data_IF_233728441778
#
_entry.id   IF_233728441778
#
_cell.length_a   1.000
_cell.length_b   1.000
_cell.length_c   1.000
_cell.angle_alpha   90.00
_cell.angle_beta   90.00
_cell.angle_gamma   90.00
#
_symmetry.space_group_name_H-M   'P 1'
#
loop_
_entity.id
_entity.type
_entity.pdbx_description
1 polymer ?
#
# COMPACT_ATOMS: atom_id res chain seq x y z
N UNK A 1 21.07 -22.53 -19.36
CA UNK A 1 20.45 -21.22 -19.60
C UNK A 1 19.33 -21.83 -18.53
N UNK A 2 18.65 -21.97 -17.27
CA UNK A 2 18.48 -22.61 -16.03
C UNK A 2 17.05 -22.36 -15.50
N UNK A 3 15.83 -23.72 -16.40
CA UNK A 3 14.25 -23.54 -16.92
C UNK A 3 13.67 -23.00 -15.52
N UNK A 4 14.65 -23.07 -14.03
CA UNK A 4 14.47 -22.94 -12.81
C UNK A 4 14.00 -21.14 -12.40
N UNK A 5 15.18 -20.14 -13.06
CA UNK A 5 15.13 -19.12 -12.95
C UNK A 5 14.19 -18.52 -14.04
N UNK A 6 13.59 -18.84 -15.45
CA UNK A 6 12.85 -18.81 -15.61
C UNK A 6 11.46 -19.06 -15.41
N UNK A 7 11.01 -19.94 -15.02
CA UNK A 7 9.45 -20.44 -13.61
C UNK A 7 9.37 -19.06 -12.72
N UNK A 8 11.15 -18.44 -11.97
CA UNK A 8 10.79 -18.10 -10.71
C UNK A 8 10.17 -15.98 -11.15
N UNK A 9 11.18 -16.23 -12.36
CA UNK A 9 11.02 -14.46 -13.53
C UNK A 9 9.37 -14.50 -13.45
N UNK A 10 8.68 -15.85 -14.07
CA UNK A 10 7.45 -15.57 -14.54
C UNK A 10 6.71 -15.81 -13.34
N UNK A 11 7.15 -16.06 -12.53
CA UNK A 11 6.13 -16.20 -11.06
C UNK A 11 6.16 -14.81 -10.42
N UNK A 12 7.20 -14.04 -10.32
CA UNK A 12 7.26 -12.76 -9.57
C UNK A 12 6.51 -11.66 -10.33
N UNK A 13 6.93 -11.62 -11.91
CA UNK A 13 6.00 -10.80 -13.02
C UNK A 13 4.32 -10.97 -12.96
N UNK A 14 3.97 -12.59 -12.52
CA UNK A 14 2.86 -12.51 -12.04
C UNK A 14 2.19 -12.02 -10.82
N UNK A 15 2.91 -11.90 -9.78
CA UNK A 15 2.29 -11.88 -8.61
C UNK A 15 2.63 -10.17 -8.35
N UNK A 16 2.96 -9.39 -9.36
CA UNK A 16 3.41 -7.88 -8.98
C UNK A 16 1.86 -7.48 -9.80
N UNK A 17 2.41 -7.98 -10.98
CA UNK A 17 0.98 -7.82 -12.11
C UNK A 17 -0.62 -8.26 -11.51
N UNK A 18 -0.56 -9.24 -10.41
CA UNK A 18 -2.10 -9.57 -9.31
C UNK A 18 -2.21 -8.45 -8.64
N UNK A 19 -0.94 -8.27 -7.79
CA UNK A 19 -1.16 -7.18 -6.57
C UNK A 19 -1.26 -5.88 -6.92
N UNK A 20 -0.99 -5.59 -8.08
CA UNK A 20 -0.80 -4.04 -9.51
C UNK A 20 -2.31 -4.07 -9.76
N UNK A 21 -3.10 -5.52 -9.92
CA UNK A 21 -4.33 -5.60 -10.81
C UNK A 21 -5.50 -5.62 -9.80
N UNK A 22 -5.00 -5.88 -8.37
CA UNK A 22 -5.78 -5.62 -7.12
C UNK A 22 -5.85 -4.60 -6.53
N UNK A 23 -4.48 -3.69 -6.33
CA UNK A 23 -4.44 -2.47 -6.52
C UNK A 23 -5.39 -1.44 -7.58
N UNK A 24 -5.53 -1.69 -8.54
CA UNK A 24 -6.56 -1.14 -9.57
C UNK A 24 -8.20 -1.35 -9.02
N UNK A 25 -8.58 -2.64 -8.95
CA UNK A 25 -9.60 -3.10 -8.97
C UNK A 25 -10.61 -2.59 -7.47
N UNK A 26 -9.76 -1.84 -6.54
CA UNK A 26 -9.84 -1.63 -5.81
C UNK A 26 -10.51 0.06 -5.79
N UNK A 27 -10.07 -0.03 -6.90
CA UNK A 27 -10.62 1.33 -7.43
C UNK A 27 -11.55 1.65 -8.42
N UNK A 28 -12.22 0.79 -8.71
CA UNK A 28 -13.44 0.74 -10.04
C UNK A 28 -14.58 0.50 -8.40
N UNK A 29 -14.71 0.27 -7.73
CA UNK A 29 -16.07 -0.14 -6.67
C UNK A 29 -15.82 1.48 -5.66
N UNK A 30 -16.11 2.31 -6.21
CA UNK A 30 -16.40 3.85 -5.49
C UNK A 30 -18.15 3.54 -4.76
N UNK A 31 -18.37 3.38 -3.67
CA UNK A 31 -19.71 2.46 -3.94
C UNK A 31 -20.93 3.95 -3.92
N UNK A 32 -21.11 3.91 -5.00
CA UNK A 32 -22.80 5.11 -5.66
C UNK A 32 -23.63 4.60 -4.37
N UNK A 33 -24.11 5.53 -3.88
CA UNK A 33 -25.20 5.45 -3.10
C UNK A 33 -26.63 5.21 -3.50
N UNK A 34 -26.82 3.89 -3.46
CA UNK A 34 -28.48 3.44 -4.10
C UNK A 34 -29.01 3.84 -2.81
N UNK A 35 -30.47 4.52 -2.91
CA UNK A 35 -31.11 4.89 -2.57
C UNK A 35 -32.04 4.20 -1.70
N UNK A 36 -31.75 3.14 -1.75
CA UNK A 36 -32.28 1.74 -0.98
C UNK A 36 -31.92 1.06 0.05
N UNK A 37 -30.89 1.76 0.92
CA UNK A 37 -30.31 1.23 2.32
C UNK A 37 -29.87 -0.17 2.76
N UNK A 38 -29.28 -0.62 2.00
CA UNK A 38 -28.48 -2.06 1.91
C UNK A 38 -27.17 -1.73 1.50
N UNK A 39 -26.53 -1.38 2.42
CA UNK A 39 -24.95 -1.39 2.59
C UNK A 39 -24.52 -2.94 2.04
N UNK A 40 -24.25 -3.08 0.59
CA UNK A 40 -23.40 -4.38 -0.02
C UNK A 40 -22.19 -4.13 0.42
N UNK A 41 -21.78 -4.06 1.94
CA UNK A 41 -20.53 -4.06 2.10
C UNK A 41 -19.71 -5.34 1.54
N UNK A 42 -18.95 -5.52 0.66
CA UNK A 42 -17.94 -6.45 0.23
C UNK A 42 -16.92 -5.44 0.78
N UNK A 43 -16.71 -5.34 1.60
CA UNK A 43 -15.12 -4.87 2.58
C UNK A 43 -14.28 -5.74 2.06
N UNK A 44 -13.60 -4.91 0.79
CA UNK A 44 -12.22 -5.47 0.25
C UNK A 44 -11.53 -5.44 1.38
N UNK A 45 -10.80 -6.64 2.33
CA UNK A 45 -10.05 -6.38 3.29
C UNK A 45 -8.56 -6.51 2.26
N UNK A 46 -8.15 -5.71 2.26
CA UNK A 46 -6.84 -5.77 1.09
C UNK A 46 -5.57 -6.15 2.00
N UNK A 47 -6.02 -6.47 3.49
CA UNK A 47 -4.67 -6.98 4.30
C UNK A 47 -4.73 -8.61 4.35
N UNK A 48 -6.35 -8.92 3.88
CA UNK A 48 -6.44 -10.59 4.14
C UNK A 48 -6.16 -10.96 3.15
N UNK A 49 -6.48 -9.98 1.77
CA UNK A 49 -6.28 -10.48 0.27
C UNK A 49 -4.85 -10.35 -0.12
N UNK A 50 -3.96 -9.42 0.35
CA UNK A 50 -2.72 -9.33 0.43
C UNK A 50 -1.63 -10.55 0.83
N UNK A 51 -2.23 -10.72 1.88
CA UNK A 51 -1.95 -12.33 2.91
C UNK A 51 -2.31 -13.76 2.24
N UNK A 52 -3.10 -13.76 1.92
CA UNK A 52 -3.73 -14.80 0.85
C UNK A 52 -2.79 -14.63 -0.18
N UNK A 53 -2.17 -13.78 -1.02
CA UNK A 53 -1.33 -13.80 -2.32
C UNK A 53 -0.16 -14.19 -1.56
N UNK A 54 0.80 -13.71 -0.56
CA UNK A 54 1.52 -14.03 0.31
C UNK A 54 1.01 -16.03 0.36
N UNK A 55 0.27 -16.12 0.32
CA UNK A 55 -0.18 -17.36 0.87
C UNK A 55 0.67 -18.14 -0.16
N UNK A 56 0.35 -18.12 -1.60
CA UNK A 56 1.18 -19.20 -2.45
C UNK A 56 2.43 -19.37 -2.53
N UNK A 57 3.04 -18.44 -1.79
CA UNK A 57 4.20 -18.51 -1.93
C UNK A 57 5.15 -18.59 -0.27
N UNK A 58 4.60 -18.82 0.77
CA UNK A 58 4.66 -18.73 1.94
C UNK A 58 3.16 -19.47 2.60
N UNK A 59 3.34 -21.03 2.29
CA UNK A 59 2.13 -21.67 2.51
C UNK A 59 2.11 -21.76 4.25
N UNK A 60 3.10 -22.01 4.84
CA UNK A 60 2.70 -21.78 6.75
C UNK A 60 2.11 -20.83 6.99
N UNK A 61 2.07 -19.61 6.45
CA UNK A 61 1.48 -18.30 6.96
C UNK A 61 0.46 -18.63 7.91
N UNK A 62 0.06 -17.49 9.16
CA UNK A 62 -0.88 -17.77 9.64
C UNK A 62 -1.48 -16.39 9.44
N UNK A 63 -2.35 -16.19 8.72
CA UNK A 63 -3.29 -15.27 8.10
C UNK A 63 -4.16 -14.38 9.39
N UNK A 64 -4.23 -15.41 10.04
CA UNK A 64 -5.60 -14.34 11.05
C UNK A 64 -4.21 -13.43 12.20
N UNK A 65 -3.23 -14.33 12.71
CA UNK A 65 -1.75 -13.29 13.21
C UNK A 65 -1.09 -12.47 12.70
N UNK A 66 -1.45 -12.19 11.68
CA UNK A 66 -0.96 -10.83 10.57
C UNK A 66 -2.03 -10.17 10.56
N UNK A 67 -3.14 -10.51 10.54
CA UNK A 67 -4.52 -9.02 10.72
C UNK A 67 -4.45 -9.06 12.18
N UNK A 68 -4.05 -9.51 13.13
CA UNK A 68 -4.12 -9.29 14.61
C UNK A 68 -2.75 -7.85 14.74
N UNK A 69 -2.19 -8.52 13.95
CA UNK A 69 -0.57 -7.45 13.85
C UNK A 69 -0.85 -6.08 13.36
N UNK A 70 -1.40 -6.17 11.95
CA UNK A 70 -2.13 -4.95 11.52
C UNK A 70 -2.85 -4.19 12.14
N UNK A 71 -3.90 -5.23 12.95
CA UNK A 71 -5.13 -3.67 13.59
C UNK A 71 -4.37 -3.70 15.26
N UNK A 72 -3.44 -4.07 15.56
CA UNK A 72 -2.67 -3.62 16.88
C UNK A 72 -2.01 -2.72 16.39
N UNK A 73 -1.07 -2.14 15.00
CA UNK A 73 -0.23 -0.99 14.36
C UNK A 73 -1.86 0.21 13.96
N UNK A 74 -2.99 -0.39 13.39
CA UNK A 74 -3.68 0.21 13.09
C UNK A 74 -4.48 1.10 15.03
N UNK A 75 -4.56 0.63 15.64
CA UNK A 75 -4.92 0.70 17.17
C UNK A 75 -4.12 1.87 18.03
N UNK A 76 -2.66 1.30 17.53
CA UNK A 76 -1.36 2.26 18.17
C UNK A 76 -1.51 3.94 17.01
N UNK A 77 -1.30 4.18 15.72
CA UNK A 77 -2.37 5.06 15.57
C UNK A 77 -3.25 5.65 15.68
N UNK A 78 -4.47 5.27 15.91
CA UNK A 78 -5.58 5.51 16.15
C UNK A 78 -5.32 6.28 17.76
N UNK A 79 -4.96 5.56 18.69
CA UNK A 79 -4.83 6.19 19.61
C UNK A 79 -4.44 7.41 19.84
N UNK A 80 -2.59 7.44 18.99
CA UNK A 80 -2.15 8.29 18.77
C UNK A 80 -2.63 9.80 18.28
N UNK A 81 -3.52 9.80 17.61
CA UNK A 81 -4.36 10.85 16.72
C UNK A 81 -5.30 11.95 17.72
N UNK A 82 -5.78 11.09 18.26
CA UNK A 82 -7.09 12.20 19.41
C UNK A 82 -8.14 12.49 18.41
N UNK A 83 -8.64 13.21 19.28
CA UNK A 83 -9.90 13.96 18.41
C UNK A 83 -9.87 14.79 17.00
N UNK A 84 -8.85 15.72 16.91
CA UNK A 84 -8.91 16.74 16.09
C UNK A 84 -7.77 15.74 14.64
N UNK A 85 -8.32 15.60 13.30
CA UNK A 85 -7.73 15.67 12.44
C UNK A 85 -7.50 15.89 11.27
N UNK A 86 -6.98 17.01 11.00
CA UNK A 86 -6.19 17.38 10.08
C UNK A 86 -5.37 16.44 9.25
N UNK A 87 -5.82 16.42 8.20
CA UNK A 87 -5.06 15.19 6.66
C UNK A 87 -3.41 14.56 7.10
N UNK A 88 -3.05 16.26 7.22
CA UNK A 88 -1.34 16.27 7.43
C UNK A 88 -0.94 16.06 8.52
N UNK A 89 -1.72 15.81 9.60
CA UNK A 89 -1.33 15.39 11.08
C UNK A 89 -1.64 13.94 11.14
N UNK A 90 -2.63 12.76 9.85
CA UNK A 90 -2.66 11.89 10.12
C UNK A 90 -1.75 11.64 9.74
N UNK A 91 -1.27 12.07 8.08
CA UNK A 91 -0.01 11.46 7.31
C UNK A 91 1.25 11.10 8.45
N UNK A 92 1.60 12.46 9.09
CA UNK A 92 2.57 12.17 9.94
C UNK A 92 2.25 11.49 11.09
N UNK A 93 1.32 11.41 11.69
CA UNK A 93 1.35 9.98 12.69
C UNK A 93 1.17 8.91 11.97
N UNK A 94 0.58 8.61 11.08
CA UNK A 94 1.22 7.22 9.97
C UNK A 94 2.96 7.03 9.83
N UNK A 95 3.54 8.27 9.55
CA UNK A 95 4.85 8.06 9.64
C UNK A 95 5.70 7.48 10.68
N UNK A 96 4.96 8.80 11.66
CA UNK A 96 6.05 8.36 13.31
C UNK A 96 5.59 7.00 13.52
N UNK A 97 4.81 6.39 13.66
CA UNK A 97 4.70 4.94 13.93
C UNK A 97 5.11 4.11 13.18
N UNK A 98 5.11 4.38 11.61
CA UNK A 98 5.11 3.37 10.71
C UNK A 98 6.78 2.97 10.28
N UNK A 99 7.58 4.69 10.21
CA UNK A 99 9.05 4.39 10.05
C UNK A 99 10.05 4.71 11.13
N UNK A 100 9.19 5.81 12.44
CA UNK A 100 10.07 6.00 13.33
C UNK A 100 9.77 4.98 14.49
N UNK A 101 8.54 4.64 14.86
CA UNK A 101 8.57 3.62 16.15
C UNK A 101 9.00 2.35 16.12
N UNK A 102 7.88 2.04 14.94
CA UNK A 102 8.15 0.40 14.72
C UNK A 102 9.45 0.07 13.55
N UNK A 103 9.95 1.13 12.75
CA UNK A 103 11.44 1.13 12.27
C UNK A 103 11.21 0.54 10.88
N UNK A 104 10.11 0.54 10.10
CA UNK A 104 10.15 -0.15 8.80
C UNK A 104 10.92 0.45 7.92
N UNK A 105 11.54 -0.58 6.72
CA UNK A 105 13.18 0.48 6.31
C UNK A 105 12.75 0.31 4.63
N UNK A 106 13.03 1.22 3.89
CA UNK A 106 12.84 0.92 2.30
C UNK A 106 13.78 0.40 2.10
N UNK A 107 13.97 -0.84 1.08
CA UNK A 107 15.19 -1.55 0.17
C UNK A 107 14.67 -1.55 -1.01
N UNK A 108 15.81 -1.03 -1.96
CA UNK A 108 15.75 -0.92 -3.56
C UNK A 108 16.05 -2.83 -4.44
N UNK A 109 14.93 -3.54 -3.81
CA UNK A 109 14.81 -4.77 -4.07
C UNK A 109 13.90 -5.08 -4.80
N UNK A 110 13.33 -6.18 -5.65
CA UNK A 110 12.63 -6.60 -6.63
C UNK A 110 11.83 -8.37 -5.96
N UNK A 111 12.67 -8.32 -4.81
CA UNK A 111 12.86 -10.20 -4.41
C UNK A 111 11.00 -10.33 -3.42
N UNK A 112 10.51 -11.13 -3.59
CA UNK A 112 9.34 -11.39 -2.94
C UNK A 112 9.46 -10.87 -1.52
N UNK A 113 10.40 -11.40 -0.76
CA UNK A 113 10.53 -11.08 0.69
C UNK A 113 10.32 -9.35 1.28
N UNK A 114 10.80 -8.50 0.11
CA UNK A 114 10.46 -7.08 0.01
C UNK A 114 9.04 -6.36 -0.27
N UNK A 115 8.19 -7.53 -1.01
CA UNK A 115 6.99 -7.54 -1.27
C UNK A 115 5.89 -8.15 -0.52
N UNK A 116 6.25 -8.91 -0.25
CA UNK A 116 5.40 -10.01 0.37
C UNK A 116 4.95 -9.14 2.24
N UNK A 117 3.57 -8.79 2.07
CA UNK A 117 2.98 -8.16 3.37
C UNK A 117 3.40 -9.10 4.81
N UNK A 118 3.62 -10.28 4.62
CA UNK A 118 3.92 -11.48 5.58
C UNK A 118 5.31 -10.82 6.35
N UNK A 119 6.16 -11.01 5.00
CA UNK A 119 7.26 -10.25 5.09
C UNK A 119 7.62 -9.46 5.71
N UNK A 120 7.35 -8.20 5.19
CA UNK A 120 7.56 -7.00 5.72
C UNK A 120 7.09 -6.47 6.46
N UNK A 121 5.71 -7.33 6.94
CA UNK A 121 5.67 -7.36 9.04
C UNK A 121 6.77 -7.71 9.59
N UNK A 122 7.03 -8.98 9.07
CA UNK A 122 8.24 -9.89 9.67
C UNK A 122 9.67 -9.08 10.17
N UNK A 123 10.17 -8.81 8.73
CA UNK A 123 11.44 -7.92 8.32
C UNK A 123 11.63 -6.77 8.39
N UNK A 124 10.43 -5.96 8.95
CA UNK A 124 10.52 -4.61 8.35
C UNK A 124 11.30 -3.82 7.47
N UNK A 125 11.59 -4.45 6.54
CA UNK A 125 12.14 -4.26 5.23
C UNK A 125 10.98 -4.51 4.45
N UNK A 126 11.07 -3.43 3.28
CA UNK A 126 10.11 -3.50 2.25
C UNK A 126 10.45 -2.55 0.87
N UNK A 127 10.25 -2.50 -0.04
CA UNK A 127 10.39 -1.66 -1.36
C UNK A 127 9.22 -0.80 -1.57
N UNK A 128 9.39 -0.15 -2.45
CA UNK A 128 8.03 0.50 -2.85
C UNK A 128 6.70 -0.07 -2.71
N UNK A 129 6.89 -1.19 -3.05
CA UNK A 129 5.02 -2.28 -3.39
C UNK A 129 5.21 -2.50 -2.10
N UNK A 130 6.02 -3.27 -0.73
CA UNK A 130 5.61 -3.53 0.13
C UNK A 130 5.42 -2.88 1.31
N UNK A 131 6.47 -1.67 0.91
CA UNK A 131 5.76 -0.66 2.03
C UNK A 131 4.76 -0.10 1.96
N UNK A 132 4.32 -0.09 0.20
CA UNK A 132 2.93 0.71 0.29
C UNK A 132 1.65 -0.01 0.09
N UNK A 133 1.78 -1.13 0.28
CA UNK A 133 0.46 -2.41 0.84
C UNK A 133 0.57 -2.15 2.15
N UNK A 134 1.60 -2.40 2.34
CA UNK A 134 1.21 -2.28 4.45
C UNK A 134 0.62 -1.17 4.72
N UNK A 135 1.18 0.54 3.93
CA UNK A 135 0.61 1.80 4.09
C UNK A 135 -0.80 2.00 3.89
N UNK A 136 -1.05 1.00 2.71
CA UNK A 136 -2.39 1.14 2.30
C UNK A 136 -3.53 -0.07 3.09
N UNK A 137 -2.94 -0.84 3.80
CA UNK A 137 -3.44 -1.84 4.75
C UNK A 137 -4.04 -1.09 6.49
N UNK A 138 -3.21 0.05 6.67
CA UNK A 138 -2.91 0.59 7.77
C UNK A 138 -4.21 2.07 7.28
N UNK A 139 -4.26 2.53 6.16
CA UNK A 139 -5.03 3.31 5.75
C UNK A 139 -6.51 3.20 5.42
N UNK A 140 -6.62 1.71 5.50
CA UNK A 140 -7.95 1.02 5.11
C UNK A 140 -8.50 0.73 6.62
N UNK A 141 -7.34 0.12 7.51
CA UNK A 141 -8.11 0.30 9.07
C UNK A 141 -8.89 1.44 9.34
N UNK A 142 -7.95 2.33 9.04
CA UNK A 142 -8.25 3.95 9.89
C UNK A 142 -9.26 4.57 8.91
N UNK A 143 -10.11 4.15 7.89
CA UNK A 143 -11.00 4.57 6.76
C UNK A 143 -10.65 5.76 6.19
N UNK A 144 -9.14 6.21 5.65
CA UNK A 144 -8.83 7.14 4.97
C UNK A 144 -8.67 6.96 3.51
N UNK A 145 -8.87 8.03 2.89
CA UNK A 145 -8.61 8.23 1.38
C UNK A 145 -7.21 8.33 1.15
N UNK A 146 -6.36 7.17 1.20
CA UNK A 146 -5.30 6.70 0.92
C UNK A 146 -5.17 5.93 -0.24
N UNK A 147 -4.85 6.18 -1.63
CA UNK A 147 -4.77 5.54 -2.76
C UNK A 147 -3.32 5.01 -3.47
N UNK A 148 -3.06 3.99 -3.58
CA UNK A 148 -2.18 3.59 -4.68
C UNK A 148 -1.83 4.62 -6.01
N UNK A 149 -0.98 5.20 -6.47
CA UNK A 149 -0.56 5.97 -7.85
C UNK A 149 0.33 4.73 -8.31
N UNK A 150 0.44 4.28 -9.62
CA UNK A 150 1.28 3.57 -10.22
C UNK A 150 1.96 4.54 -11.50
N UNK A 151 3.40 4.15 -11.87
CA UNK A 151 3.95 5.18 -12.30
C UNK A 151 5.20 3.88 -13.10
N UNK A 152 5.89 4.26 -14.59
CA UNK A 152 6.67 3.30 -14.98
C UNK A 152 7.88 2.93 -13.82
N UNK A 153 7.89 1.89 -13.00
CA UNK A 153 9.15 1.33 -13.00
C UNK A 153 9.15 1.91 -10.63
N UNK A 154 7.94 2.65 -10.85
CA UNK A 154 8.08 3.13 -9.49
C UNK A 154 6.13 3.19 -8.86
N UNK A 155 5.42 2.89 -7.04
CA UNK A 155 4.59 2.78 -7.04
C UNK A 155 4.77 3.67 -5.52
N UNK A 156 4.13 4.98 -5.10
CA UNK A 156 4.03 6.00 -4.64
C UNK A 156 2.46 6.12 -4.02
N UNK A 157 2.26 6.34 -2.49
CA UNK A 157 0.61 7.02 -2.18
C UNK A 157 0.62 8.37 -2.33
N UNK A 158 -0.79 8.38 -2.62
CA UNK A 158 -1.46 9.71 -2.19
C UNK A 158 -2.84 9.87 -1.70
N UNK A 159 -3.07 10.55 -0.76
CA UNK A 159 -4.04 11.10 0.43
C UNK A 159 -4.49 11.77 -0.56
N UNK A 160 -6.01 11.67 -1.00
CA UNK A 160 -7.18 12.69 -1.40
C UNK A 160 -8.48 12.81 -1.36
N UNK A 161 -8.78 13.88 -0.49
CA UNK A 161 -10.41 13.77 0.15
C UNK A 161 -10.95 14.47 -0.85
N UNK A 162 -10.73 15.08 -1.86
CA UNK A 162 -11.02 15.96 -2.70
C UNK A 162 -10.68 18.08 -2.58
N UNK A 163 -10.67 17.78 -0.99
CA UNK A 163 -10.47 19.31 -0.64
C UNK A 163 -9.17 19.34 -0.39
N UNK A 164 -8.15 18.46 -0.04
CA UNK A 164 -6.78 18.24 0.68
C UNK A 164 -6.25 17.46 -0.54
N UNK A 165 -5.15 16.92 -1.03
CA UNK A 165 -4.17 16.65 -1.30
C UNK A 165 -2.65 16.39 -1.46
N UNK A 166 -2.16 15.23 -0.94
CA UNK A 166 -0.92 15.20 -0.58
C UNK A 166 -0.05 13.76 -1.46
N UNK A 167 0.94 13.66 -2.10
CA UNK A 167 1.70 12.30 -2.06
C UNK A 167 2.79 11.93 -1.15
N UNK A 168 2.42 10.31 -0.75
CA UNK A 168 2.84 10.20 0.09
C UNK A 168 4.22 9.23 -0.14
N UNK A 169 5.52 9.54 0.00
CA UNK A 169 6.40 8.37 -0.93
C UNK A 169 6.66 7.79 0.22
N UNK A 170 6.85 6.09 0.15
CA UNK A 170 7.04 5.10 1.50
C UNK A 170 8.56 5.19 1.38
N UNK A 171 9.49 4.98 0.13
CA UNK A 171 10.81 5.26 -0.29
C UNK A 171 11.97 6.27 0.84
N UNK A 172 11.11 7.19 1.29
CA UNK A 172 11.51 8.19 1.86
C UNK A 172 10.68 8.19 3.13
N UNK A 173 10.17 7.69 3.63
CA UNK A 173 9.53 7.08 5.06
C UNK A 173 8.26 8.46 4.76
N UNK A 174 7.73 8.04 4.32
CA UNK A 174 6.49 8.36 3.78
C UNK A 174 6.06 10.26 3.81
N UNK A 175 7.31 10.79 3.44
CA UNK A 175 7.91 11.99 2.67
C UNK A 175 6.93 12.70 1.77
N UNK A 176 6.66 13.91 1.82
CA UNK A 176 6.17 14.51 0.82
C UNK A 176 6.58 14.96 -0.28
N UNK A 177 5.97 14.14 -1.67
CA UNK A 177 7.23 14.52 -2.71
C UNK A 177 5.87 15.60 -4.10
N UNK A 178 6.57 16.10 -5.05
CA UNK A 178 5.41 16.68 -5.76
C UNK A 178 5.32 15.96 -6.90
N UNK A 179 4.54 16.22 -7.46
CA UNK A 179 4.05 15.09 -8.76
C UNK A 179 5.32 15.59 -9.84
N UNK A 180 6.11 16.50 -9.62
CA UNK A 180 6.99 16.93 -10.79
C UNK A 180 8.15 15.70 -10.83
N UNK A 181 7.98 15.19 -9.46
CA UNK A 181 9.72 14.25 -8.85
C UNK A 181 9.14 12.76 -9.51
N UNK A 182 7.98 12.39 -9.61
CA UNK A 182 7.59 11.62 -10.61
C UNK A 182 8.02 11.30 -12.28
N UNK A 183 7.09 12.50 -12.44
CA UNK A 183 7.41 12.94 -14.08
C UNK A 183 9.32 12.59 -14.34
N UNK A 184 9.81 13.27 -13.85
CA UNK A 184 11.56 12.98 -13.79
C UNK A 184 11.72 12.19 -13.53
N UNK A 185 11.73 11.03 -13.01
CA UNK A 185 12.14 9.57 -12.68
C UNK A 185 12.05 8.78 -13.89
N UNK A 186 10.42 9.10 -14.51
CA UNK A 186 10.13 7.70 -15.42
C UNK A 186 10.87 8.23 -16.86
N UNK A 187 11.71 9.18 -16.74
CA UNK A 187 12.13 9.65 -18.06
C UNK A 187 11.46 10.02 -19.01
N UNK A 188 10.35 9.91 -19.14
CA UNK A 188 9.00 10.31 -20.25
C UNK A 188 8.06 10.85 -19.46
N UNK A 189 7.42 11.65 -20.74
CA UNK A 189 6.94 12.71 -20.61
C UNK A 189 5.29 11.73 -19.90
N UNK A 190 4.97 11.41 -18.77
CA UNK A 190 3.77 11.47 -18.32
C UNK A 190 2.74 12.35 -18.62
N UNK A 191 2.03 12.29 -19.23
CA UNK A 191 0.54 13.11 -19.20
C UNK A 191 0.14 13.61 -17.88
N UNK A 192 -0.02 15.06 -17.57
CA UNK A 192 -0.76 15.09 -16.44
C UNK A 192 -1.90 14.50 -16.11
N UNK A 193 -2.51 13.94 -17.07
CA UNK A 193 -3.90 12.96 -17.24
C UNK A 193 -3.77 12.01 -16.69
N UNK A 194 -2.53 10.74 -16.91
CA UNK A 194 -1.99 10.17 -15.72
C UNK A 194 -2.15 9.99 -14.41
N UNK A 195 -2.30 10.91 -14.01
CA UNK A 195 -1.97 11.30 -12.38
C UNK A 195 -3.13 11.65 -11.77
N UNK A 196 -3.95 11.82 -12.84
CA UNK A 196 -5.87 12.81 -12.13
C UNK A 196 -6.45 11.46 -12.03
N UNK A 197 -5.88 9.97 -12.05
CA UNK A 197 -7.05 9.20 -11.72
C UNK A 197 -6.60 7.91 -10.48
#
# INVERSE_FOLDING_TARGET
MDLSINMRISKILFITASVLFICLQVFADVPQSNTNGEINTHETNLARTALEVAQESYPEIDIDRYLKKLDGIVENIRTSLGDEIEPEQIIKAINLVVFNELQFQYVQRGDLDSISLNRVLDTKIGNCVGLSILYLCIAEGLHLPIYGVSVPEHVFLRYDDGDFRKNIETGYEGMATPDSYYVNMSGKRISQTSIKN
#
